data_IF_100521432806
#
_entry.id   IF_100521432806
#
_cell.length_a   1.000
_cell.length_b   1.000
_cell.length_c   1.000
_cell.angle_alpha   90.00
_cell.angle_beta   90.00
_cell.angle_gamma   90.00
#
_symmetry.space_group_name_H-M   'P 1'
#
loop_
_entity.id
_entity.type
_entity.pdbx_description
1 polymer ?
#
# COMPACT_ATOMS: atom_id res chain seq x y z
N UNK A 1 -19.21 -1.37 -1.49
CA UNK A 1 -19.37 -1.97 -2.75
C UNK A 1 -17.96 -1.98 -3.52
N UNK A 2 -17.56 -1.87 -3.91
CA UNK A 2 -15.71 -1.75 -4.61
C UNK A 2 -14.93 -3.07 -3.64
N UNK A 3 -14.83 -2.80 -2.48
CA UNK A 3 -14.16 -3.79 -1.23
C UNK A 3 -14.85 -5.34 -0.90
N UNK A 4 -16.07 -5.44 -1.76
CA UNK A 4 -17.05 -7.05 -2.12
C UNK A 4 -16.68 -7.25 -3.35
N UNK A 5 -16.36 -6.54 -4.15
CA UNK A 5 -16.55 -6.75 -5.73
C UNK A 5 -17.83 -6.48 -6.30
N UNK A 6 -18.39 -6.06 -5.39
CA UNK A 6 -19.91 -5.39 -6.43
C UNK A 6 -19.14 -3.89 -7.31
N UNK A 7 -18.65 -4.24 -8.58
CA UNK A 7 -17.89 -3.61 -8.95
C UNK A 7 -18.84 -2.33 -9.84
N UNK A 8 -20.32 -3.02 -10.77
CA UNK A 8 -20.95 -2.79 -11.47
C UNK A 8 -22.07 -1.33 -10.96
N UNK A 9 -22.25 -1.89 -9.58
CA UNK A 9 -23.52 -1.14 -8.57
C UNK A 9 -22.35 0.30 -8.22
N UNK A 10 -21.12 -0.40 -7.81
CA UNK A 10 -19.84 1.25 -7.65
C UNK A 10 -20.09 2.24 -8.78
N UNK A 11 -20.18 1.52 -10.20
CA UNK A 11 -19.84 2.03 -10.83
C UNK A 11 -20.86 3.39 -10.89
N UNK A 12 -22.23 2.42 -10.56
CA UNK A 12 -23.12 3.52 -11.40
C UNK A 12 -23.62 4.96 -10.23
N UNK A 13 -22.99 3.90 -9.02
CA UNK A 13 -23.12 5.06 -7.81
C UNK A 13 -22.30 6.44 -7.67
N UNK A 14 -20.89 5.94 -8.53
CA UNK A 14 -19.81 6.83 -8.67
C UNK A 14 -20.30 7.75 -9.52
N UNK A 15 -20.93 7.21 -10.83
CA UNK A 15 -21.36 8.02 -11.81
C UNK A 15 -22.67 9.18 -11.17
N UNK A 16 -23.36 9.46 -10.49
CA UNK A 16 -24.75 9.69 -9.83
C UNK A 16 -24.12 10.26 -8.96
N UNK A 17 -22.80 10.33 -8.13
CA UNK A 17 -22.08 11.22 -7.22
C UNK A 17 -21.64 11.96 -7.83
N UNK A 18 -20.74 12.11 -9.20
CA UNK A 18 -20.02 13.13 -9.64
C UNK A 18 -21.08 13.92 -10.69
N UNK A 19 -22.16 13.38 -11.22
CA UNK A 19 -22.99 14.20 -11.64
C UNK A 19 -23.73 15.26 -10.41
N UNK A 20 -23.73 14.70 -9.51
CA UNK A 20 -24.45 15.39 -8.47
C UNK A 20 -23.52 16.54 -8.11
N UNK A 21 -22.09 16.20 -7.72
CA UNK A 21 -20.63 16.86 -7.51
C UNK A 21 -19.52 16.87 -8.16
N UNK A 22 -19.48 17.33 -9.33
CA UNK A 22 -18.38 16.83 -10.71
C UNK A 22 -16.96 17.65 -9.62
N UNK A 23 -17.14 18.03 -9.11
CA UNK A 23 -16.12 18.31 -7.64
C UNK A 23 -15.28 18.05 -6.79
N UNK A 24 -16.03 16.84 -6.13
CA UNK A 24 -16.02 15.86 -5.05
C UNK A 24 -14.52 14.91 -5.17
N UNK A 25 -14.13 15.66 -4.58
CA UNK A 25 -12.46 15.15 -4.52
C UNK A 25 -12.37 13.12 -4.07
N UNK A 26 -13.32 13.21 -3.18
CA UNK A 26 -13.34 11.95 -2.80
C UNK A 26 -14.57 10.94 -3.93
N UNK A 27 -15.40 11.29 -4.64
CA UNK A 27 -15.67 10.85 -5.56
C UNK A 27 -14.96 10.14 -6.55
N UNK A 28 -14.03 10.83 -7.11
CA UNK A 28 -12.86 10.89 -8.08
C UNK A 28 -11.87 9.79 -7.45
N UNK A 29 -11.51 10.00 -6.06
CA UNK A 29 -10.47 9.00 -5.61
C UNK A 29 -11.47 7.63 -5.60
N UNK A 30 -12.90 7.45 -5.16
CA UNK A 30 -13.27 6.07 -5.02
C UNK A 30 -13.77 5.42 -6.72
N UNK A 31 -13.30 6.30 -7.74
CA UNK A 31 -13.22 5.90 -9.15
C UNK A 31 -11.75 5.20 -9.56
N UNK A 32 -10.37 6.25 -8.94
CA UNK A 32 -9.46 5.23 -9.09
C UNK A 32 -9.70 4.26 -8.25
N UNK A 33 -10.16 3.39 -7.38
CA UNK A 33 -10.33 2.23 -6.80
C UNK A 33 -10.96 1.57 -7.71
N UNK A 34 -12.61 2.02 -8.34
CA UNK A 34 -13.09 1.11 -9.29
C UNK A 34 -12.32 1.29 -10.73
N UNK A 35 -11.33 1.60 -11.08
CA UNK A 35 -10.19 1.26 -11.97
C UNK A 35 -9.19 0.22 -11.89
N UNK A 36 -8.58 0.56 -10.40
CA UNK A 36 -7.71 -0.01 -9.88
C UNK A 36 -8.40 -1.57 -9.73
N UNK A 37 -9.81 -2.10 -9.67
CA UNK A 37 -10.19 -3.44 -9.26
C UNK A 37 -10.34 -4.24 -10.68
N UNK A 38 -10.70 -2.78 -11.30
CA UNK A 38 -10.96 -3.44 -13.52
C UNK A 38 -9.71 -3.58 -13.73
N UNK A 39 -8.41 -3.22 -13.56
CA UNK A 39 -7.00 -3.28 -14.30
C UNK A 39 -7.01 -1.95 -14.96
N UNK A 40 -8.00 -1.46 -15.04
CA UNK A 40 -7.55 -0.21 -15.89
C UNK A 40 -6.73 0.66 -16.00
N UNK A 41 -5.58 0.56 -15.49
CA UNK A 41 -4.41 1.26 -14.83
C UNK A 41 -4.10 2.74 -15.77
N UNK A 42 -3.92 2.58 -17.02
CA UNK A 42 -3.75 3.44 -18.29
C UNK A 42 -5.50 4.59 -17.98
N UNK A 43 -6.47 4.31 -18.27
CA UNK A 43 -7.64 4.68 -17.72
C UNK A 43 -7.62 5.63 -16.77
N UNK A 44 -7.10 4.84 -15.07
CA UNK A 44 -6.99 5.76 -13.92
C UNK A 44 -5.75 6.08 -13.92
N UNK A 45 -4.57 5.87 -14.65
CA UNK A 45 -3.78 7.52 -14.63
C UNK A 45 -3.65 8.74 -15.42
N UNK A 46 -4.24 8.65 -16.55
CA UNK A 46 -5.21 9.91 -17.32
C UNK A 46 -6.32 10.07 -16.67
N UNK A 47 -6.85 9.70 -15.88
CA UNK A 47 -8.07 10.78 -15.24
C UNK A 47 -7.49 10.66 -13.98
N UNK A 48 -6.83 10.44 -13.65
CA UNK A 48 -6.37 11.16 -12.00
C UNK A 48 -5.28 12.48 -12.53
N UNK A 49 -4.65 11.78 -13.53
CA UNK A 49 -3.64 13.22 -13.79
C UNK A 49 -4.94 14.58 -14.39
N UNK A 50 -5.37 14.27 -15.09
CA UNK A 50 -6.39 15.82 -15.65
C UNK A 50 -6.88 16.45 -14.23
N UNK A 51 -7.18 15.57 -12.88
CA UNK A 51 -7.77 16.28 -11.99
C UNK A 51 -6.77 16.34 -10.71
N UNK A 52 -6.15 16.11 -10.45
CA UNK A 52 -4.71 16.12 -9.31
C UNK A 52 -3.94 17.19 -10.43
N UNK A 53 -3.65 17.72 -10.98
CA UNK A 53 -3.00 19.15 -11.30
C UNK A 53 -4.06 20.41 -10.87
N UNK A 54 -5.08 20.09 -10.78
CA UNK A 54 -6.04 20.84 -10.07
C UNK A 54 -6.33 20.80 -8.52
N UNK A 55 -6.03 19.82 -8.05
CA UNK A 55 -6.12 19.87 -6.57
C UNK A 55 -5.33 20.28 -5.50
N UNK A 56 -6.38 20.93 -4.48
CA UNK A 56 -4.99 21.86 -3.45
C UNK A 56 -4.28 20.69 -2.52
N UNK A 57 -3.02 20.76 -2.91
CA UNK A 57 -1.94 20.02 -1.90
C UNK A 57 -2.24 19.80 -0.24
N UNK A 58 -3.25 20.75 0.31
CA UNK A 58 -3.51 20.92 1.61
C UNK A 58 -4.90 20.02 1.71
N UNK A 59 -5.77 19.55 0.59
CA UNK A 59 -6.65 18.66 0.66
C UNK A 59 -6.11 17.27 0.67
N UNK A 60 -7.10 16.82 2.29
CA UNK A 60 -7.29 15.84 3.04
C UNK A 60 -6.87 14.73 1.92
N UNK A 61 -7.29 14.47 0.57
CA UNK A 61 -7.21 12.95 0.12
C UNK A 61 -6.17 13.36 -0.98
N UNK A 62 -5.40 14.56 -1.32
CA UNK A 62 -4.47 15.07 -2.00
C UNK A 62 -2.98 14.00 -2.23
N UNK A 63 -2.25 14.00 -0.51
CA UNK A 63 -1.51 13.11 -0.45
C UNK A 63 -2.05 11.40 -1.24
N UNK A 64 -3.32 11.21 -0.94
CA UNK A 64 -3.53 9.35 -1.35
C UNK A 64 -3.58 9.85 -2.35
N UNK A 65 -4.62 10.61 -3.44
CA UNK A 65 -4.74 10.39 -4.56
C UNK A 65 -3.29 10.76 -5.36
N UNK A 66 -2.54 11.32 -4.73
CA UNK A 66 -0.76 11.50 -5.39
C UNK A 66 -0.47 10.07 -5.27
N UNK A 67 -0.28 9.30 -4.50
CA UNK A 67 0.00 8.33 -4.41
C UNK A 67 -0.57 6.80 -5.43
N UNK A 68 -1.87 7.01 -5.45
CA UNK A 68 -2.53 6.40 -6.74
C UNK A 68 -1.98 7.12 -8.15
N UNK A 69 -1.75 8.30 -8.25
CA UNK A 69 -0.56 8.15 -9.56
C UNK A 69 0.32 7.92 -9.35
N UNK A 70 1.16 7.60 -8.69
CA UNK A 70 2.38 7.15 -8.60
C UNK A 70 2.83 5.64 -8.35
N UNK A 71 1.73 4.99 -7.82
CA UNK A 71 1.19 3.52 -8.17
C UNK A 71 1.21 3.15 -9.30
N UNK A 72 0.63 3.77 -10.07
CA UNK A 72 0.18 3.47 -11.91
C UNK A 72 1.10 4.05 -12.67
N UNK A 73 2.28 4.90 -12.78
CA UNK A 73 4.01 5.51 -13.04
C UNK A 73 4.32 4.31 -12.98
N UNK A 74 4.40 3.46 -11.41
CA UNK A 74 5.55 2.20 -11.03
C UNK A 74 4.77 1.14 -12.36
N UNK A 75 3.28 1.20 -12.71
CA UNK A 75 2.81 0.05 -13.40
C UNK A 75 3.22 0.06 -15.01
N UNK A 76 3.21 1.89 -15.20
CA UNK A 76 3.67 1.67 -16.77
C UNK A 76 5.10 2.24 -16.88
N UNK A 77 5.98 1.63 -15.61
CA UNK A 77 7.27 1.63 -15.77
C UNK A 77 7.98 3.42 -16.01
N UNK A 78 6.67 4.31 -15.70
CA UNK A 78 7.29 5.64 -15.59
C UNK A 78 8.24 6.07 -14.43
N UNK A 79 9.05 5.46 -14.12
CA UNK A 79 9.71 5.47 -12.78
C UNK A 79 9.94 7.28 -12.50
N UNK A 80 10.40 8.37 -13.46
CA UNK A 80 11.00 10.00 -12.98
C UNK A 80 9.18 9.95 -12.77
N UNK A 81 8.40 10.03 -13.01
CA UNK A 81 6.97 10.32 -12.81
C UNK A 81 6.71 9.72 -11.38
N UNK A 82 6.69 8.14 -11.10
CA UNK A 82 6.73 7.72 -9.63
C UNK A 82 7.71 8.45 -8.67
N UNK A 83 8.85 9.00 -9.12
CA UNK A 83 9.90 9.56 -7.94
C UNK A 83 9.05 10.60 -7.77
N UNK A 84 9.02 11.72 -8.56
CA UNK A 84 8.81 12.96 -8.50
C UNK A 84 7.33 12.98 -7.52
N UNK A 85 6.37 12.11 -8.33
CA UNK A 85 5.34 12.27 -6.85
C UNK A 85 5.63 12.25 -5.39
N UNK A 86 6.25 10.57 -5.37
CA UNK A 86 6.83 10.42 -4.17
C UNK A 86 7.80 12.07 -3.39
N UNK A 87 8.38 12.49 -3.81
CA UNK A 87 9.57 12.92 -3.43
C UNK A 87 8.76 14.01 -3.26
N UNK A 88 7.88 15.06 -4.09
CA UNK A 88 7.19 16.35 -4.11
C UNK A 88 5.89 15.88 -3.39
N UNK A 89 4.59 15.06 -3.29
CA UNK A 89 3.47 14.81 -2.83
C UNK A 89 3.44 13.91 -1.85
N UNK A 90 4.28 13.06 -1.08
CA UNK A 90 3.42 12.38 -0.67
C UNK A 90 4.97 11.94 0.49
N UNK A 91 5.95 12.25 0.25
CA UNK A 91 6.66 11.93 1.38
C UNK A 91 7.17 12.84 2.66
N UNK A 92 7.09 12.77 3.87
CA UNK A 92 7.42 13.03 4.70
C UNK A 92 7.79 14.87 4.93
N UNK A 93 8.88 14.98 4.24
CA UNK A 93 9.15 16.38 4.42
C UNK A 93 8.43 17.10 3.58
N UNK A 94 7.67 16.59 2.59
CA UNK A 94 6.84 18.01 1.44
C UNK A 94 5.65 17.33 1.21
N UNK A 95 5.00 16.62 2.57
CA UNK A 95 3.30 16.38 1.89
C UNK A 95 2.96 16.98 3.01
N UNK A 96 1.56 17.33 2.84
CA UNK A 96 0.77 18.25 3.91
C UNK A 96 -0.35 17.46 4.31
N UNK A 97 -0.20 16.81 3.57
CA UNK A 97 -1.45 15.40 4.10
C UNK A 97 -1.44 14.98 5.39
N UNK A 98 -2.24 14.25 5.79
CA UNK A 98 -2.57 13.11 7.09
C UNK A 98 -1.19 12.42 7.73
N UNK A 99 -1.05 12.95 8.59
CA UNK A 99 0.22 11.55 8.89
C UNK A 99 0.16 10.04 8.86
N UNK A 100 -1.13 9.76 8.87
CA UNK A 100 -1.26 8.07 8.80
C UNK A 100 -1.17 7.89 7.17
N UNK A 101 -1.58 8.90 5.80
CA UNK A 101 -1.52 8.84 4.78
C UNK A 101 -0.19 8.97 4.44
N UNK A 102 0.52 10.19 5.06
CA UNK A 102 2.10 9.95 4.64
C UNK A 102 2.96 9.09 4.94
N UNK A 103 2.71 8.22 6.13
CA UNK A 103 3.27 7.01 6.08
C UNK A 103 2.88 5.82 5.53
N UNK A 104 1.80 5.70 5.26
CA UNK A 104 1.16 4.44 4.24
C UNK A 104 1.50 4.39 3.20
N UNK A 105 1.14 5.64 1.97
CA UNK A 105 1.48 5.78 1.53
C UNK A 105 2.61 5.66 1.02
N UNK A 106 4.02 6.55 1.64
CA UNK A 106 5.18 6.53 1.36
C UNK A 106 5.70 5.19 1.41
N UNK A 107 5.43 4.68 2.36
CA UNK A 107 5.76 2.96 2.80
C UNK A 107 5.24 1.72 1.85
N UNK A 108 3.89 1.84 1.21
CA UNK A 108 3.56 1.04 0.32
C UNK A 108 4.16 1.16 -1.19
N UNK A 109 4.26 2.54 -1.55
CA UNK A 109 4.84 2.81 -2.91
C UNK A 109 6.77 2.49 -3.17
N UNK A 110 7.51 2.92 -1.79
CA UNK A 110 8.09 2.05 -1.59
C UNK A 110 8.74 0.95 -1.96
N UNK A 111 7.94 -0.16 -0.33
CA UNK A 111 8.23 -1.48 -1.17
C UNK A 111 7.80 -1.86 -2.21
N UNK A 112 6.61 -1.57 -2.75
CA UNK A 112 6.20 -1.82 -4.35
C UNK A 112 7.54 -1.68 -5.27
N UNK A 113 8.21 -0.52 -5.30
CA UNK A 113 9.05 0.06 -6.50
C UNK A 113 10.36 -1.46 -6.23
N UNK A 114 10.62 -1.19 -4.97
CA UNK A 114 11.85 -2.27 -4.73
C UNK A 114 10.88 -4.09 -5.54
N UNK A 115 9.69 -4.17 -5.26
CA UNK A 115 9.36 -5.68 -5.41
C UNK A 115 9.03 -5.53 -6.93
N UNK A 116 8.86 -4.72 -7.59
CA UNK A 116 9.19 -4.34 -8.97
C UNK A 116 10.72 -4.28 -9.77
N UNK A 117 11.38 -4.75 -8.88
CA UNK A 117 13.06 -4.25 -9.12
C UNK A 117 13.84 -2.98 -9.17
N UNK A 118 12.90 -2.00 -8.96
CA UNK A 118 13.73 -0.72 -8.67
C UNK A 118 14.62 -0.42 -7.47
N UNK A 119 15.58 0.12 -7.76
CA UNK A 119 16.55 0.64 -6.27
C UNK A 119 15.94 1.64 -5.25
N UNK A 120 15.63 1.46 -4.37
CA UNK A 120 15.24 2.48 -3.38
C UNK A 120 16.56 2.25 -2.18
N UNK A 121 16.91 3.61 -2.12
CA UNK A 121 17.70 3.97 -1.55
C UNK A 121 17.82 3.69 -0.35
N UNK A 122 18.64 3.28 0.52
CA UNK A 122 18.21 3.00 1.82
C UNK A 122 17.98 4.00 3.19
N UNK A 123 18.39 5.36 2.48
CA UNK A 123 18.28 6.73 3.49
C UNK A 123 16.70 7.06 3.35
N UNK A 124 15.97 6.65 2.28
CA UNK A 124 13.89 6.79 2.13
C UNK A 124 13.50 5.92 3.41
N UNK A 125 14.19 4.80 3.58
CA UNK A 125 13.49 3.99 4.53
C UNK A 125 14.06 4.63 6.08
N UNK A 126 15.27 5.02 6.37
CA UNK A 126 15.61 5.55 7.08
C UNK A 126 14.52 6.63 7.44
N UNK A 127 14.63 7.82 6.74
CA UNK A 127 13.70 8.78 6.68
C UNK A 127 12.39 8.35 7.00
N UNK A 128 11.81 7.56 6.48
CA UNK A 128 10.69 7.28 7.03
C UNK A 128 10.26 6.69 8.37
N UNK A 129 11.09 5.57 8.97
CA UNK A 129 10.93 5.36 9.95
C UNK A 129 11.45 6.25 10.70
N UNK A 130 12.33 7.32 10.98
CA UNK A 130 12.46 8.38 11.49
C UNK A 130 10.93 8.68 11.72
N UNK A 131 10.59 9.32 10.84
CA UNK A 131 9.01 9.69 10.72
C UNK A 131 7.87 9.41 11.34
N UNK A 132 7.91 7.13 11.28
CA UNK A 132 7.24 6.56 12.05
C UNK A 132 7.50 6.47 13.36
N UNK A 133 8.44 6.82 13.79
CA UNK A 133 8.84 6.87 15.12
C UNK A 133 8.70 7.74 16.17
N UNK A 134 8.30 9.11 15.00
CA UNK A 134 7.71 10.11 15.73
C UNK A 134 5.97 9.93 15.73
N UNK A 135 5.72 10.20 15.15
CA UNK A 135 4.05 10.19 14.75
C UNK A 135 3.30 8.69 15.19
N UNK A 136 3.71 7.32 14.93
CA UNK A 136 3.43 6.56 15.18
C UNK A 136 4.33 5.47 16.60
N UNK A 137 5.08 6.64 17.47
CA UNK A 137 5.87 5.66 18.38
C UNK A 137 5.32 4.81 19.03
N UNK A 138 3.62 4.66 19.30
CA UNK A 138 3.35 3.57 20.58
C UNK A 138 1.94 2.86 19.36
N UNK A 139 2.31 1.56 19.17
CA UNK A 139 1.55 0.75 18.53
C UNK A 139 -0.12 0.35 18.93
N UNK A 140 -0.93 0.77 17.94
CA UNK A 140 -1.74 0.46 18.45
C UNK A 140 -3.43 0.63 17.62
N UNK A 141 -2.96 1.37 16.51
CA UNK A 141 -3.62 1.51 15.30
C UNK A 141 -2.86 0.27 14.25
N UNK A 142 -3.55 -0.87 13.78
CA UNK A 142 -3.24 -1.82 13.04
C UNK A 142 -2.74 -0.94 11.80
N UNK A 143 -3.37 -0.81 10.80
CA UNK A 143 -3.42 0.05 9.60
C UNK A 143 -2.09 0.45 9.73
N UNK A 144 -2.18 1.68 10.51
CA UNK A 144 -0.18 2.50 10.50
C UNK A 144 0.39 1.12 11.07
N UNK A 145 0.39 0.48 12.13
CA UNK A 145 1.61 -0.22 12.63
C UNK A 145 1.93 -1.54 11.57
N UNK A 146 1.44 -1.79 10.65
CA UNK A 146 1.77 -3.03 9.53
C UNK A 146 2.56 -2.06 8.41
N UNK A 147 2.39 -1.11 8.16
CA UNK A 147 3.07 0.30 6.92
C UNK A 147 4.39 0.45 8.06
N UNK A 148 4.18 0.68 9.68
CA UNK A 148 5.45 0.98 10.38
C UNK A 148 6.23 -0.32 10.04
N UNK A 149 5.80 -1.23 10.50
CA UNK A 149 6.58 -2.55 10.41
C UNK A 149 7.46 -2.65 9.35
N UNK A 150 7.06 -2.40 7.81
CA UNK A 150 7.72 -2.84 6.57
C UNK A 150 8.99 -1.27 7.00
N UNK A 151 8.18 -0.35 7.31
CA UNK A 151 9.20 0.52 7.07
C UNK A 151 10.39 0.48 8.12
N UNK A 152 10.20 0.07 8.82
CA UNK A 152 11.41 -0.22 10.36
C UNK A 152 11.91 -2.06 10.04
N UNK A 153 11.62 -2.91 9.08
CA UNK A 153 12.29 -3.91 9.07
C UNK A 153 13.16 -3.27 7.66
N UNK A 154 12.74 -2.40 6.47
CA UNK A 154 13.35 -2.23 5.44
C UNK A 154 14.75 -0.90 5.93
N UNK A 155 14.43 0.00 7.14
CA UNK A 155 15.33 0.69 7.37
C UNK A 155 16.36 -0.08 8.45
N UNK A 156 16.18 -1.45 8.90
CA UNK A 156 17.10 -1.69 9.34
C UNK A 156 16.52 -1.59 11.13
N UNK A 157 15.66 -0.80 11.47
CA UNK A 157 15.25 -0.45 12.98
C UNK A 157 14.86 -1.42 13.23
N UNK A 158 15.57 -2.45 13.74
CA UNK A 158 14.64 -3.71 14.72
C UNK A 158 14.16 -3.52 15.74
N UNK A 159 14.65 -2.80 16.82
CA UNK A 159 14.18 -2.06 17.81
C UNK A 159 12.74 -1.45 17.74
N UNK A 160 12.67 -0.95 16.94
CA UNK A 160 10.92 -0.16 16.90
C UNK A 160 10.41 -1.46 16.51
N UNK A 161 10.71 -2.46 15.22
CA UNK A 161 10.37 -3.31 14.55
C UNK A 161 9.45 -4.59 15.78
N UNK A 162 10.49 -4.98 17.09
CA UNK A 162 10.42 -5.33 17.79
C UNK A 162 9.58 -4.57 18.78
N UNK A 163 9.65 -3.63 19.27
CA UNK A 163 8.37 -2.47 19.81
C UNK A 163 6.78 -2.58 19.20
N UNK A 164 6.72 -2.80 17.68
CA UNK A 164 5.47 -3.13 17.66
C UNK A 164 5.42 -4.90 17.89
N UNK A 165 6.38 -5.75 17.61
CA UNK A 165 5.88 -7.01 17.88
C UNK A 165 5.24 -7.51 19.37
N UNK A 166 6.44 -6.62 20.73
CA UNK A 166 5.65 -7.02 21.86
C UNK A 166 4.68 -6.04 22.26
N UNK A 167 4.50 -4.91 21.56
CA UNK A 167 3.45 -3.67 22.31
C UNK A 167 2.36 -3.35 21.47
N UNK A 168 2.11 -3.88 20.26
CA UNK A 168 0.73 -3.53 19.67
C UNK A 168 -0.31 -3.94 20.30
N UNK A 169 -1.35 -3.08 19.97
CA UNK A 169 -3.07 -3.48 21.10
C UNK A 169 -3.69 -3.06 20.11
N UNK A 170 -4.87 -3.43 20.21
CA UNK A 170 -6.27 -3.21 19.41
C UNK A 170 -6.77 -4.53 18.79
N UNK A 171 -7.85 -4.41 17.99
CA UNK A 171 -8.83 -5.24 17.81
C UNK A 171 -7.99 -6.09 16.67
N UNK A 172 -6.95 -5.68 16.14
CA UNK A 172 -6.17 -6.40 14.97
C UNK A 172 -4.22 -6.45 15.51
N UNK A 173 -3.99 -6.42 16.82
CA UNK A 173 -2.92 -6.62 17.51
C UNK A 173 -2.31 -8.04 17.28
N UNK A 174 -3.16 -9.15 17.24
CA UNK A 174 -2.74 -10.63 16.65
C UNK A 174 -2.05 -10.71 15.32
N UNK A 175 -2.78 -9.63 14.28
CA UNK A 175 -2.47 -9.95 13.05
C UNK A 175 -0.97 -8.72 13.11
N UNK A 176 -1.38 -7.95 13.43
CA UNK A 176 0.17 -6.88 13.90
C UNK A 176 1.53 -7.40 14.10
N UNK A 177 1.10 -8.04 14.88
CA UNK A 177 2.44 -8.47 15.83
C UNK A 177 3.06 -9.97 14.42
N UNK A 178 1.90 -10.43 14.19
CA UNK A 178 2.53 -11.78 12.88
C UNK A 178 2.79 -11.26 11.70
N UNK A 179 1.97 -10.23 11.06
CA UNK A 179 3.11 -9.03 10.01
C UNK A 179 4.46 -8.79 11.22
N UNK A 180 4.36 -8.03 11.64
CA UNK A 180 5.45 -7.42 12.15
C UNK A 180 7.09 -8.68 12.36
N UNK A 181 6.38 -9.46 12.70
CA UNK A 181 7.34 -11.07 12.88
C UNK A 181 7.43 -11.53 11.31
N UNK A 182 6.59 -11.00 10.75
CA UNK A 182 7.35 -11.82 9.40
C UNK A 182 7.97 -10.63 8.12
N UNK A 183 8.26 -9.88 8.59
CA UNK A 183 8.81 -8.53 8.16
C UNK A 183 10.40 -8.71 8.67
N UNK A 184 10.45 -9.38 9.76
CA UNK A 184 11.76 -9.36 10.39
C UNK A 184 12.22 -10.66 10.22
N UNK A 185 11.52 -11.66 9.87
CA UNK A 185 12.46 -12.88 8.74
C UNK A 185 12.74 -12.42 7.73
N UNK A 186 11.75 -11.60 7.14
CA UNK A 186 12.00 -11.50 5.75
C UNK A 186 13.51 -10.73 5.86
N UNK A 187 14.02 -9.75 6.62
CA UNK A 187 15.19 -9.24 6.84
C UNK A 187 16.44 -10.11 6.86
N UNK A 188 15.73 -10.94 7.51
CA UNK A 188 17.00 -12.28 7.74
C UNK A 188 17.15 -13.31 6.77
N UNK A 189 16.53 -12.73 5.59
CA UNK A 189 15.76 -14.12 4.44
C UNK A 189 15.23 -15.72 4.96
N UNK A 190 14.52 -15.25 6.09
CA UNK A 190 13.79 -16.41 6.95
C UNK A 190 12.69 -16.31 5.99
N UNK A 191 13.25 -16.97 4.73
CA UNK A 191 11.89 -16.89 3.53
C UNK A 191 10.60 -17.62 3.99
N UNK A 192 10.75 -18.89 5.04
CA UNK A 192 9.92 -19.92 5.04
C UNK A 192 9.15 -19.29 6.04
N UNK A 193 9.59 -19.16 7.38
CA UNK A 193 9.15 -18.54 8.37
C UNK A 193 8.34 -17.17 8.08
N UNK A 194 8.59 -16.22 7.03
CA UNK A 194 8.05 -15.63 6.71
C UNK A 194 7.23 -15.49 6.17
N UNK A 195 6.54 -16.60 4.99
CA UNK A 195 6.07 -16.88 4.30
C UNK A 195 4.62 -17.56 5.18
N UNK A 196 4.71 -18.72 6.37
CA UNK A 196 3.81 -19.04 6.95
C UNK A 196 2.98 -18.00 7.63
N UNK A 197 3.76 -17.11 8.37
CA UNK A 197 3.26 -15.98 9.10
C UNK A 197 2.38 -15.26 8.16
N UNK A 198 2.72 -14.86 6.95
CA UNK A 198 1.49 -13.97 5.93
C UNK A 198 0.71 -15.18 5.30
N UNK A 199 0.83 -16.54 5.33
CA UNK A 199 -0.01 -17.19 4.76
C UNK A 199 -1.40 -16.97 5.93
N UNK A 200 -0.84 -17.00 6.86
CA UNK A 200 -2.04 -16.48 8.38
C UNK A 200 -2.37 -15.43 8.22
N UNK A 201 -1.89 -14.11 7.87
CA UNK A 201 -2.23 -13.21 7.92
C UNK A 201 -3.18 -12.60 6.89
N UNK A 202 -2.94 -13.03 5.94
CA UNK A 202 -3.63 -12.93 4.10
C UNK A 202 -4.98 -13.27 4.19
N UNK A 203 -5.34 -14.43 4.69
CA UNK A 203 -6.64 -14.30 5.00
C UNK A 203 -7.73 -13.50 5.54
N UNK A 204 -7.54 -12.98 6.25
CA UNK A 204 -7.40 -11.81 7.97
C UNK A 204 -7.32 -10.65 7.60
N UNK A 205 -6.41 -10.36 6.12
CA UNK A 205 -6.00 -8.87 6.01
C UNK A 205 -7.01 -8.03 6.24
N UNK A 206 -8.09 -7.80 5.79
CA UNK A 206 -9.32 -7.16 5.57
C UNK A 206 -9.59 -6.76 7.22
N UNK A 207 -9.11 -7.19 8.03
CA UNK A 207 -9.23 -6.87 9.34
C UNK A 207 -8.74 -5.15 9.77
N UNK A 208 -7.70 -5.23 9.16
CA UNK A 208 -6.84 -3.65 9.01
C UNK A 208 -7.43 -3.06 9.09
N UNK A 209 -8.27 -3.03 8.14
CA UNK A 209 -9.37 -2.01 7.00
C UNK A 209 -8.48 -1.17 5.84
N UNK A 210 -8.51 -0.06 5.57
CA UNK A 210 -7.91 0.14 3.99
C UNK A 210 -8.65 -0.51 3.18
N UNK A 211 -8.33 -0.22 1.49
CA UNK A 211 -8.43 -0.54 0.70
C UNK A 211 -7.89 -2.00 0.27
N UNK A 212 -8.46 -2.66 -1.00
CA UNK A 212 -7.41 -3.40 -1.65
C UNK A 212 -6.58 -3.15 -1.75
N UNK A 213 -6.24 -1.96 -2.63
CA UNK A 213 -4.67 -1.67 -3.54
C UNK A 213 -3.93 -1.26 -2.22
N UNK A 214 -4.33 -1.13 -0.71
CA UNK A 214 -3.73 -1.10 0.13
C UNK A 214 -2.94 -2.27 0.66
N UNK A 215 -3.98 -3.55 1.05
CA UNK A 215 -3.46 -4.81 2.16
C UNK A 215 -2.87 -5.38 0.08
N UNK A 216 -3.19 -5.36 -0.77
CA UNK A 216 -2.56 -6.29 -1.39
C UNK A 216 -1.11 -6.23 -1.42
N UNK A 217 -0.39 -5.11 -0.47
CA UNK A 217 1.45 -5.47 -0.24
C UNK A 217 1.23 -6.60 0.91
N UNK A 218 0.29 -7.04 1.46
CA UNK A 218 0.41 -8.42 2.05
C UNK A 218 0.53 -9.41 1.59
N UNK A 219 -0.55 -9.35 0.17
CA UNK A 219 -0.33 -10.22 -0.79
C UNK A 219 0.88 -10.68 -1.82
N UNK A 220 1.33 -9.28 -1.95
CA UNK A 220 2.89 -9.35 -2.70
C UNK A 220 3.95 -9.77 -1.67
N UNK A 221 3.95 -9.10 -0.39
CA UNK A 221 5.04 -9.98 0.93
C UNK A 221 4.74 -11.26 0.61
N UNK A 222 3.89 -11.74 0.90
CA UNK A 222 3.77 -13.61 0.59
C UNK A 222 3.89 -14.07 -0.73
N UNK A 223 3.79 -13.32 -1.84
CA UNK A 223 4.37 -13.79 -2.88
C UNK A 223 5.59 -13.55 -3.08
N UNK A 224 6.52 -12.55 -2.81
CA UNK A 224 7.75 -12.65 -2.91
C UNK A 224 8.14 -13.31 -2.31
N UNK A 225 7.94 -14.02 -0.44
CA UNK A 225 8.65 -14.99 -0.11
C UNK A 225 8.99 -16.17 -0.38
N UNK A 226 7.77 -16.79 -0.99
CA UNK A 226 7.25 -17.89 -2.09
C UNK A 226 8.30 -18.17 -3.26
N UNK A 227 8.81 -16.47 -3.94
CA UNK A 227 9.29 -16.45 -4.78
C UNK A 227 10.80 -16.58 -4.88
N UNK A 228 11.26 -16.15 -3.46
CA UNK A 228 12.45 -16.40 -3.23
C UNK A 228 12.81 -17.98 -2.37
N UNK A 229 11.95 -18.67 -2.21
CA UNK A 229 12.15 -20.23 -1.53
C UNK A 229 11.80 -20.56 -2.86
N UNK A 230 11.88 -20.69 -4.49
CA UNK A 230 11.52 -21.45 -5.50
C UNK A 230 9.63 -21.28 -6.18
N UNK A 231 9.08 -21.50 -5.43
CA UNK A 231 7.54 -21.73 -5.17
C UNK A 231 7.12 -20.95 -6.00
N UNK A 232 6.88 -20.47 -7.07
CA UNK A 232 6.73 -19.15 -8.03
C UNK A 232 4.74 -20.16 -8.16
N UNK A 233 5.20 -21.40 -8.76
CA UNK A 233 3.83 -21.67 -9.13
C UNK A 233 2.42 -21.57 -7.94
N UNK A 234 2.72 -21.21 -6.42
CA UNK A 234 2.16 -21.17 -5.14
C UNK A 234 2.36 -19.57 -5.19
N UNK A 235 2.83 -19.11 -5.79
CA UNK A 235 2.58 -17.62 -5.41
C UNK A 235 1.89 -17.23 -6.55
N UNK A 236 2.15 -17.54 -7.54
CA UNK A 236 0.99 -17.41 -8.97
C UNK A 236 -0.44 -17.79 -8.56
N UNK A 237 -0.53 -18.95 -8.00
CA UNK A 237 -1.87 -19.17 -7.69
C UNK A 237 -2.61 -18.62 -6.30
N UNK A 238 -1.94 -17.56 -5.48
CA UNK A 238 -2.14 -17.16 -4.32
C UNK A 238 -2.68 -16.14 -5.21
N UNK A 239 -2.28 -15.15 -5.57
CA UNK A 239 -1.93 -13.99 -6.61
C UNK A 239 -3.57 -14.28 -7.58
N UNK A 240 -3.80 -15.53 -7.99
CA UNK A 240 -4.80 -15.46 -8.70
C UNK A 240 -6.23 -15.55 -7.91
N UNK A 241 -6.24 -15.66 -6.58
CA UNK A 241 -7.44 -15.85 -5.90
C UNK A 241 -7.47 -14.91 -5.28
N UNK A 242 -6.68 -13.54 -4.83
CA UNK A 242 -6.36 -12.52 -4.42
C UNK A 242 -6.63 -11.71 -5.08
N UNK A 243 -6.50 -11.54 -6.55
CA UNK A 243 -6.40 -10.65 -7.40
C UNK A 243 -6.49 -11.39 -8.85
N UNK A 244 -7.67 -11.60 -8.85
CA UNK A 244 -7.99 -12.66 -10.14
C UNK A 244 -8.01 -12.03 -11.68
N UNK A 245 -8.09 -11.16 -11.63
CA UNK A 245 -8.09 -10.08 -12.78
C UNK A 245 -6.97 -9.71 -13.22
N UNK A 246 -5.73 -9.70 -12.60
CA UNK A 246 -4.39 -9.32 -12.66
C UNK A 246 -3.91 -10.56 -13.50
N UNK A 247 -4.67 -11.70 -13.72
CA UNK A 247 -3.46 -12.62 -14.25
C UNK A 247 -4.30 -13.26 -15.65
N UNK A 248 -5.09 -11.56 -15.87
CA UNK A 248 -6.04 -12.00 -17.25
C UNK A 248 -5.26 -11.26 -18.14
N UNK A 249 -4.38 -10.66 -17.52
CA UNK A 249 -3.59 -9.65 -18.92
C UNK A 249 -2.38 -10.90 -19.04
N UNK A 250 -3.10 -10.96 -20.76
CA UNK A 250 -1.85 -11.63 -21.62
C UNK A 250 -1.04 -10.70 -22.15
#
# INVERSE_FOLDING_TARGET
QLEVGQLDEAGINIEEALLSNPNSAHSKHIRAHLYYENLQDEDGLNYLQRHWANYDPSGALYNHISWHVGLWSLEAGNLEQMWNVLDKHISPDNSQGPPLNVLTDTAALLFRAELAGVEVTPQRWRDLSAYAMTKFANPGLGFADFHAAITHARAGNIEALENIIANAKGPVSDLTKKVARAYLYMQDANWLSASELFTSVVREHARFGGSNAQRDLLDFSLAACLIHQGRKQEAKTILAITRPRALQKD
#
